data_IF_412639781723
#
_entry.id   IF_412639781723
#
_cell.length_a   1.000
_cell.length_b   1.000
_cell.length_c   1.000
_cell.angle_alpha   90.00
_cell.angle_beta   90.00
_cell.angle_gamma   90.00
#
_symmetry.space_group_name_H-M   'P 1'
#
loop_
_entity.id
_entity.type
_entity.pdbx_description
1 polymer ?
#
# COMPACT_ATOMS: atom_id res chain seq x y z
N UNK A 1 16.93 -20.71 -8.75
CA UNK A 1 15.55 -20.59 -8.42
C UNK A 1 15.01 -22.25 -9.05
N UNK A 2 14.48 -22.78 -8.17
CA UNK A 2 14.01 -24.36 -8.86
C UNK A 2 13.02 -24.15 -9.50
N UNK A 3 13.11 -25.00 -10.45
CA UNK A 3 11.50 -25.44 -11.28
C UNK A 3 9.88 -25.51 -10.65
N UNK A 4 10.06 -26.00 -9.46
CA UNK A 4 8.84 -25.72 -8.78
C UNK A 4 8.59 -24.39 -8.33
N UNK A 5 9.59 -23.44 -8.14
CA UNK A 5 9.26 -22.13 -7.87
C UNK A 5 9.03 -21.65 -9.39
N UNK A 6 9.44 -21.80 -10.52
CA UNK A 6 8.82 -21.14 -11.44
C UNK A 6 7.06 -21.77 -11.40
N UNK A 7 6.99 -22.53 -11.30
CA UNK A 7 6.02 -23.38 -11.75
C UNK A 7 4.93 -22.75 -10.69
N UNK A 8 5.34 -22.86 -9.72
CA UNK A 8 4.46 -21.57 -8.42
C UNK A 8 4.13 -20.47 -9.11
N UNK A 9 5.46 -19.95 -9.44
CA UNK A 9 4.95 -18.38 -10.19
C UNK A 9 4.55 -17.93 -11.30
N UNK A 10 4.26 -18.92 -12.36
CA UNK A 10 3.46 -19.13 -13.09
C UNK A 10 1.80 -19.19 -12.50
N UNK A 11 1.54 -20.10 -12.20
CA UNK A 11 0.11 -20.28 -11.62
C UNK A 11 -0.55 -18.83 -10.54
N UNK A 12 0.74 -18.44 -10.18
CA UNK A 12 0.10 -16.94 -9.37
C UNK A 12 0.16 -16.07 -10.39
N UNK A 13 0.70 -15.93 -10.93
CA UNK A 13 0.82 -14.94 -12.51
C UNK A 13 -0.88 -14.96 -12.90
N UNK A 14 -0.92 -16.17 -13.12
CA UNK A 14 -2.19 -16.70 -13.34
C UNK A 14 -3.95 -16.20 -12.92
N UNK A 15 -3.58 -15.41 -11.35
CA UNK A 15 -4.70 -15.36 -11.15
C UNK A 15 -4.94 -14.07 -11.31
N UNK A 16 -6.08 -13.23 -11.03
CA UNK A 16 -6.90 -12.17 -11.07
C UNK A 16 -6.01 -10.99 -9.64
N UNK A 17 -5.65 -9.89 -10.06
CA UNK A 17 -5.32 -8.89 -9.52
C UNK A 17 -5.19 -9.33 -7.75
N UNK A 18 -6.70 -9.09 -7.62
CA UNK A 18 -7.36 -9.10 -6.51
C UNK A 18 -6.91 -10.40 -5.63
N UNK A 19 -7.07 -11.84 -6.27
CA UNK A 19 -7.21 -12.82 -5.88
C UNK A 19 -4.27 -12.77 -5.21
N UNK A 20 -4.68 -12.11 -6.27
CA UNK A 20 -3.03 -12.20 -5.71
C UNK A 20 -2.56 -10.77 -4.60
N UNK A 21 -3.63 -10.12 -4.31
CA UNK A 21 -2.90 -9.30 -3.31
C UNK A 21 -3.24 -10.16 -2.37
N UNK A 22 -4.62 -10.47 -2.05
CA UNK A 22 -4.78 -11.48 -0.79
C UNK A 22 -4.06 -12.47 -0.81
N UNK A 23 -3.29 -13.03 -1.63
CA UNK A 23 -2.02 -13.98 -1.58
C UNK A 23 -1.07 -13.55 -1.08
N UNK A 24 -0.82 -12.32 -1.04
CA UNK A 24 0.19 -11.73 -0.48
C UNK A 24 0.16 -10.84 0.64
N UNK A 25 -0.69 -10.72 0.96
CA UNK A 25 -1.26 -10.71 2.57
C UNK A 25 -0.60 -11.74 3.55
N UNK A 26 -1.05 -12.61 3.05
CA UNK A 26 -1.53 -14.36 3.66
C UNK A 26 0.01 -14.43 3.65
N UNK A 27 1.05 -14.35 3.21
CA UNK A 27 2.41 -14.66 2.31
C UNK A 27 3.15 -14.02 3.45
N UNK A 28 2.98 -12.48 3.77
CA UNK A 28 3.51 -11.14 4.69
C UNK A 28 3.17 -12.10 6.24
N UNK A 29 2.11 -11.99 6.50
CA UNK A 29 1.73 -12.67 7.57
C UNK A 29 2.03 -14.36 8.19
N UNK A 30 2.65 -14.93 6.92
CA UNK A 30 3.15 -16.07 7.31
C UNK A 30 4.80 -16.22 7.52
N UNK A 31 5.29 -14.96 7.07
CA UNK A 31 6.70 -15.15 7.73
C UNK A 31 6.85 -14.32 9.52
N UNK A 32 6.11 -14.40 9.78
CA UNK A 32 5.75 -14.14 11.49
C UNK A 32 6.36 -12.84 11.53
N UNK A 33 6.71 -11.95 10.57
CA UNK A 33 7.72 -10.91 11.20
C UNK A 33 7.04 -10.35 12.46
N UNK A 34 7.98 -9.85 13.28
CA UNK A 34 7.85 -9.80 14.40
C UNK A 34 6.70 -8.11 14.37
N UNK A 35 5.54 -8.11 14.65
CA UNK A 35 5.08 -6.62 14.81
C UNK A 35 5.90 -5.65 15.55
N UNK A 36 6.47 -5.20 14.13
CA UNK A 36 7.56 -3.79 14.84
C UNK A 36 6.73 -2.29 15.40
N UNK A 37 6.11 -3.19 16.64
CA UNK A 37 5.01 -2.30 17.64
C UNK A 37 5.54 -0.87 17.63
N UNK A 38 7.06 -0.70 17.55
CA UNK A 38 7.46 0.84 17.56
C UNK A 38 7.30 1.74 16.16
N UNK A 39 7.57 0.64 14.93
CA UNK A 39 7.19 1.45 14.40
C UNK A 39 5.51 1.44 13.72
N UNK A 40 4.52 0.65 14.27
CA UNK A 40 3.12 1.17 14.33
C UNK A 40 2.72 2.24 15.04
N UNK A 41 3.47 2.25 16.38
CA UNK A 41 3.14 3.64 17.36
C UNK A 41 3.83 4.86 16.40
N UNK A 42 4.43 5.11 15.71
CA UNK A 42 5.35 5.93 14.86
C UNK A 42 4.45 6.35 14.11
N UNK A 43 4.14 5.61 13.42
CA UNK A 43 2.88 5.61 12.29
C UNK A 43 1.45 6.06 13.27
N UNK A 44 1.06 5.38 13.70
CA UNK A 44 -0.03 6.40 14.79
C UNK A 44 -0.02 7.81 15.19
N UNK A 45 1.20 8.16 15.78
CA UNK A 45 1.48 9.63 15.92
C UNK A 45 1.59 10.21 14.81
N UNK A 46 2.05 10.11 13.71
CA UNK A 46 2.09 10.97 12.55
C UNK A 46 0.87 11.07 11.63
N UNK A 47 0.45 9.79 11.69
CA UNK A 47 -1.37 9.85 11.11
C UNK A 47 -2.16 10.76 12.44
N UNK A 48 -1.91 10.90 13.64
CA UNK A 48 -2.90 11.88 14.22
C UNK A 48 -2.23 13.37 14.07
N UNK A 49 -1.15 13.64 14.24
CA UNK A 49 -0.29 14.82 13.94
C UNK A 49 -0.58 15.62 12.84
N UNK A 50 -0.99 14.51 11.29
CA UNK A 50 -1.38 15.32 10.28
C UNK A 50 -2.79 15.51 10.16
N UNK A 51 -3.91 15.02 10.88
CA UNK A 51 -4.98 15.28 10.81
C UNK A 51 -4.89 16.49 11.89
N UNK A 52 -4.18 16.65 12.77
CA UNK A 52 -4.07 17.98 13.51
C UNK A 52 -3.80 19.01 12.69
N UNK A 53 -2.73 18.29 11.70
CA UNK A 53 -1.97 19.68 11.02
C UNK A 53 -3.02 20.37 9.99
N UNK A 54 -3.89 19.98 9.57
CA UNK A 54 -4.82 19.93 8.39
C UNK A 54 -6.04 20.38 9.20
N UNK A 55 -6.63 20.18 10.22
CA UNK A 55 -7.91 20.64 10.90
C UNK A 55 -7.46 21.70 11.35
N UNK A 56 -6.35 22.28 12.02
CA UNK A 56 -6.10 23.49 11.77
C UNK A 56 -5.70 24.41 11.30
N UNK A 57 -5.26 24.13 9.61
CA UNK A 57 -5.04 24.68 9.00
C UNK A 57 -3.51 25.31 8.76
N UNK A 58 -2.84 24.53 9.51
CA UNK A 58 -1.37 24.65 9.47
C UNK A 58 -0.72 23.90 7.95
N UNK A 59 -0.97 23.26 7.52
CA UNK A 59 -0.52 22.59 5.90
C UNK A 59 -1.88 23.03 4.59
N UNK A 60 -1.49 23.10 3.90
CA UNK A 60 -2.33 23.29 2.60
C UNK A 60 -2.46 22.26 1.97
N UNK A 61 -4.28 21.32 2.15
CA UNK A 61 -4.08 20.21 1.53
C UNK A 61 -4.23 20.34 0.16
N UNK A 62 -4.01 19.78 -1.17
CA UNK A 62 -4.24 19.60 -2.73
C UNK A 62 -5.88 19.22 -2.75
N UNK A 63 -6.89 19.81 -3.33
CA UNK A 63 -8.15 18.88 -3.51
C UNK A 63 -7.93 17.73 -4.67
N UNK A 64 -8.25 16.75 -3.96
CA UNK A 64 -9.21 15.22 -4.64
C UNK A 64 -9.03 15.16 -5.77
N UNK A 65 -9.57 16.07 -6.18
CA UNK A 65 -9.80 16.01 -7.57
C UNK A 65 -9.12 16.64 -8.59
N UNK A 66 -8.60 17.61 -8.04
CA UNK A 66 -6.84 17.91 -8.53
C UNK A 66 -6.15 17.04 -9.03
N UNK A 67 -5.57 15.93 -7.54
CA UNK A 67 -4.85 14.89 -7.98
C UNK A 67 -5.36 13.72 -8.87
N UNK A 68 -6.60 13.69 -8.66
CA UNK A 68 -7.18 12.75 -9.68
C UNK A 68 -6.76 13.28 -11.20
N UNK A 69 -6.96 14.28 -11.65
CA UNK A 69 -7.05 15.45 -12.70
C UNK A 69 -5.78 14.85 -13.19
N UNK A 70 -4.66 15.67 -12.34
CA UNK A 70 -3.29 15.64 -12.26
C UNK A 70 -2.81 14.45 -12.88
N UNK A 71 -3.21 12.92 -12.63
CA UNK A 71 -3.03 11.87 -12.65
C UNK A 71 -3.56 10.87 -14.00
N UNK A 72 -4.90 11.64 -14.25
CA UNK A 72 -5.40 11.37 -15.58
C UNK A 72 -4.94 11.91 -16.32
N UNK A 73 -4.42 13.02 -16.38
CA UNK A 73 -3.44 13.65 -17.69
C UNK A 73 -2.24 12.87 -18.12
N UNK A 74 -1.41 12.38 -16.69
CA UNK A 74 -0.09 12.09 -16.73
C UNK A 74 -0.19 10.56 -17.97
N UNK A 75 -1.31 9.96 -17.66
CA UNK A 75 -1.30 8.47 -17.89
C UNK A 75 -2.69 8.18 -19.04
N UNK A 76 -3.55 9.31 -19.60
CA UNK A 76 -3.55 9.42 -21.15
C UNK A 76 -2.72 9.02 -22.14
N UNK A 77 -2.82 7.98 -22.34
CA UNK A 77 -2.58 7.85 -24.04
C UNK A 77 -3.43 8.10 -24.87
#
# INVERSE_FOLDING_TARGET
>A
MNELNEKLLQEIFSLPSHLRTKLIDKLIASLNVPIQKEIDDLWAEEAEKRISDINSGKVQSISGEKVFEDIRSRFRK
#
